data_IF_976969522727
#
_entry.id   IF_976969522727
#
_cell.length_a   1.000
_cell.length_b   1.000
_cell.length_c   1.000
_cell.angle_alpha   90.00
_cell.angle_beta   90.00
_cell.angle_gamma   90.00
#
_symmetry.space_group_name_H-M   'P 1'
#
loop_
_entity.id
_entity.type
_entity.pdbx_description
1 polymer ?
#
# COMPACT_ATOMS: atom_id res chain seq x y z
N UNK A 1 25.56 13.03 10.08
CA UNK A 1 24.62 11.18 10.25
C UNK A 1 23.26 12.00 10.66
N UNK A 2 22.09 11.04 9.72
CA UNK A 2 20.85 11.09 9.97
C UNK A 2 20.19 10.62 10.99
N UNK A 3 19.70 10.72 11.84
CA UNK A 3 19.45 10.14 13.30
C UNK A 3 17.71 10.63 13.12
N UNK A 4 16.99 9.53 12.63
CA UNK A 4 15.05 10.13 13.34
C UNK A 4 15.10 9.45 14.31
N UNK A 5 14.45 10.08 14.93
CA UNK A 5 13.50 9.61 16.33
C UNK A 5 12.23 8.97 15.57
N UNK A 6 12.66 7.45 15.19
CA UNK A 6 10.79 6.64 14.75
C UNK A 6 11.06 5.98 16.05
N UNK A 7 9.77 5.95 16.49
CA UNK A 7 9.08 5.26 17.20
C UNK A 7 8.93 3.66 17.03
N UNK A 8 10.07 2.97 17.91
CA UNK A 8 9.30 1.45 18.27
C UNK A 8 8.87 0.50 17.37
N UNK A 9 7.79 1.37 17.75
CA UNK A 9 6.13 0.92 17.30
C UNK A 9 6.02 0.99 15.37
N UNK A 10 6.27 1.95 15.02
CA UNK A 10 6.52 2.33 13.69
C UNK A 10 7.23 1.44 12.97
N UNK A 11 8.52 1.16 13.76
CA UNK A 11 9.37 0.12 12.73
C UNK A 11 9.01 -1.45 12.72
N UNK A 12 8.13 -1.84 14.20
CA UNK A 12 7.66 -2.99 14.18
C UNK A 12 6.64 -3.34 13.26
N UNK A 13 5.66 -1.67 12.56
CA UNK A 13 4.54 -1.74 11.55
C UNK A 13 5.32 -2.15 10.26
N UNK A 14 6.48 -1.45 10.00
CA UNK A 14 6.98 -2.10 8.51
C UNK A 14 7.45 -3.51 8.32
N UNK A 15 7.64 -4.09 9.39
CA UNK A 15 7.96 -5.40 9.77
C UNK A 15 6.87 -6.56 9.44
N UNK A 16 5.63 -5.72 9.92
CA UNK A 16 4.45 -6.32 9.72
C UNK A 16 3.55 -6.59 8.32
N UNK A 17 4.02 -5.12 7.87
CA UNK A 17 3.13 -5.12 6.83
C UNK A 17 4.26 -5.96 5.54
N UNK A 18 5.40 -5.71 5.70
CA UNK A 18 6.48 -6.71 4.85
C UNK A 18 5.72 -8.04 5.13
N UNK A 19 6.10 -8.71 6.18
CA UNK A 19 5.41 -9.87 6.31
C UNK A 19 4.50 -10.26 5.36
N UNK A 20 3.23 -9.42 6.31
CA UNK A 20 1.70 -9.69 5.40
C UNK A 20 1.34 -9.72 3.95
N UNK A 21 2.26 -8.93 3.19
CA UNK A 21 2.47 -8.44 1.81
C UNK A 21 3.41 -10.00 1.41
N UNK A 22 4.23 -10.13 1.71
CA UNK A 22 5.09 -10.93 1.18
C UNK A 22 4.22 -12.01 1.35
N UNK A 23 3.62 -12.82 2.70
CA UNK A 23 2.72 -14.05 2.77
C UNK A 23 1.93 -13.96 1.68
N UNK A 24 0.59 -12.80 1.73
CA UNK A 24 -0.23 -13.06 1.30
C UNK A 24 0.04 -13.09 -0.56
N UNK A 25 0.79 -11.88 -1.36
CA UNK A 25 1.14 -12.35 -2.46
C UNK A 25 1.72 -13.66 -2.90
N UNK A 26 2.69 -14.21 -2.41
CA UNK A 26 3.09 -15.32 -2.27
C UNK A 26 1.81 -16.56 -2.88
N UNK A 27 1.41 -16.64 -1.41
CA UNK A 27 0.01 -17.51 -1.43
C UNK A 27 -0.58 -17.66 -2.80
N UNK A 28 -1.39 -16.12 -2.61
CA UNK A 28 -2.29 -15.78 -4.57
C UNK A 28 -1.44 -16.47 -5.59
N UNK A 29 0.27 -16.06 -5.60
CA UNK A 29 0.33 -16.53 -6.46
C UNK A 29 0.64 -18.04 -6.75
N UNK A 30 0.86 -18.79 -5.42
CA UNK A 30 1.09 -19.96 -5.73
C UNK A 30 0.60 -20.66 -5.96
N UNK A 31 -0.82 -20.30 -5.82
CA UNK A 31 -2.32 -21.49 -6.01
C UNK A 31 -2.68 -21.19 -7.29
N UNK A 32 -2.66 -20.07 -8.29
CA UNK A 32 -2.71 -20.41 -9.39
C UNK A 32 -1.99 -19.05 -10.27
N UNK A 33 -0.84 -19.79 -10.94
CA UNK A 33 0.70 -18.67 -11.43
C UNK A 33 -0.06 -18.58 -13.14
N UNK A 34 -1.18 -19.54 -13.61
CA UNK A 34 -1.35 -19.12 -14.95
C UNK A 34 -2.45 -17.48 -14.77
N UNK A 35 -3.82 -17.75 -13.87
CA UNK A 35 -4.38 -17.12 -14.09
C UNK A 35 -3.93 -15.40 -13.61
N UNK A 36 -4.28 -14.36 -14.58
CA UNK A 36 -4.25 -13.05 -14.71
C UNK A 36 -4.51 -12.50 -13.36
N UNK A 37 -5.51 -12.94 -13.08
CA UNK A 37 -6.20 -12.04 -11.23
C UNK A 37 -5.10 -12.38 -10.36
N UNK A 38 -4.51 -13.61 -10.25
CA UNK A 38 -3.80 -13.98 -9.22
C UNK A 38 -2.17 -13.22 -9.13
N UNK A 39 -1.58 -13.18 -10.89
CA UNK A 39 -0.64 -12.43 -11.06
C UNK A 39 -0.54 -11.22 -10.77
N UNK A 40 -1.66 -10.42 -10.98
CA UNK A 40 -1.78 -8.65 -11.40
C UNK A 40 -1.60 -8.30 -9.33
N UNK A 41 -2.28 -9.38 -8.85
CA UNK A 41 -2.46 -9.12 -7.46
C UNK A 41 -1.50 -9.71 -6.65
N UNK A 42 -0.47 -10.54 -7.41
CA UNK A 42 0.73 -10.69 -7.07
C UNK A 42 1.77 -9.37 -6.56
N UNK A 43 1.55 -8.88 -8.18
CA UNK A 43 3.05 -7.58 -8.48
C UNK A 43 1.88 -6.85 -7.94
N UNK A 44 0.89 -5.93 -7.67
CA UNK A 44 0.11 -5.06 -6.91
C UNK A 44 1.07 -4.49 -5.04
N UNK A 45 1.01 -6.40 -4.57
CA UNK A 45 1.39 -6.30 -3.18
C UNK A 45 2.42 -6.73 -2.93
N UNK A 46 3.23 -7.48 -3.95
CA UNK A 46 4.64 -7.14 -3.77
C UNK A 46 5.21 -6.01 -3.75
N UNK A 47 4.88 -5.20 -4.40
CA UNK A 47 5.29 -3.73 -5.15
C UNK A 47 4.95 -3.16 -3.62
N UNK A 48 4.09 -3.03 -2.67
CA UNK A 48 4.08 -2.28 -1.28
C UNK A 48 5.46 -3.36 -0.10
N UNK A 49 5.66 -4.64 -0.71
CA UNK A 49 6.40 -5.19 0.50
C UNK A 49 7.87 -4.52 -0.09
N UNK A 50 7.90 -4.47 -1.12
CA UNK A 50 9.54 -4.01 -1.92
C UNK A 50 9.39 -1.79 -1.14
N UNK A 51 8.52 -1.39 -1.43
CA UNK A 51 8.11 -0.02 -1.20
C UNK A 51 8.49 -0.34 0.58
N UNK A 52 7.90 -0.80 1.63
CA UNK A 52 8.08 -0.85 2.62
C UNK A 52 9.37 -0.87 3.01
N UNK A 53 9.85 -1.95 2.54
CA UNK A 53 11.57 -2.71 3.00
C UNK A 53 12.60 -1.22 2.54
N UNK A 54 12.03 -0.69 1.32
CA UNK A 54 12.92 0.57 0.73
C UNK A 54 12.46 1.65 2.31
N UNK A 55 11.54 2.15 2.51
CA UNK A 55 11.17 3.22 3.07
C UNK A 55 11.66 2.76 4.87
N UNK A 56 11.44 1.28 5.23
CA UNK A 56 12.27 0.87 6.84
C UNK A 56 13.98 1.36 6.19
N UNK A 57 14.44 0.72 5.32
CA UNK A 57 15.84 1.17 5.22
C UNK A 57 16.37 2.97 5.47
N UNK A 58 15.14 3.46 4.69
CA UNK A 58 15.60 4.85 4.55
C UNK A 58 15.26 5.49 5.84
N UNK A 59 14.69 5.12 6.41
CA UNK A 59 14.10 5.52 8.52
C UNK A 59 15.19 5.41 9.01
N UNK A 60 15.99 3.75 8.74
CA UNK A 60 16.69 3.10 10.28
C UNK A 60 18.34 3.52 9.50
N UNK A 61 18.77 4.10 8.16
CA UNK A 61 20.32 4.31 7.74
C UNK A 61 20.72 5.05 8.36
N UNK A 62 21.72 5.29 9.27
CA UNK A 62 22.52 7.26 9.41
C UNK A 62 23.29 7.68 7.97
N UNK A 63 23.72 6.71 7.18
CA UNK A 63 23.78 7.20 5.75
C UNK A 63 22.74 8.21 4.78
N UNK A 64 23.40 9.40 4.44
CA UNK A 64 22.42 10.05 3.66
C UNK A 64 22.10 9.74 2.27
N UNK A 65 23.29 9.01 1.92
CA UNK A 65 23.44 8.43 0.17
C UNK A 65 22.41 7.67 0.34
N UNK A 66 22.17 6.91 1.31
CA UNK A 66 21.79 5.13 1.30
C UNK A 66 20.09 6.00 1.31
N UNK A 67 19.26 6.71 2.30
CA UNK A 67 18.56 6.87 2.80
C UNK A 67 18.08 8.08 1.21
N UNK A 68 18.84 8.47 0.28
CA UNK A 68 18.51 9.59 -0.52
C UNK A 68 17.92 8.59 -1.57
N UNK A 69 18.85 7.63 -1.75
CA UNK A 69 18.79 6.68 -3.08
C UNK A 69 17.35 5.50 -2.46
N UNK A 70 16.99 5.33 -1.83
CA UNK A 70 15.74 4.99 -1.27
C UNK A 70 14.73 5.79 -1.48
N UNK A 71 14.12 6.84 -0.90
CA UNK A 71 13.73 8.00 -1.44
C UNK A 71 13.55 8.36 -2.85
N UNK A 72 14.54 8.30 -3.43
CA UNK A 72 14.35 8.19 -4.82
C UNK A 72 13.34 6.77 -5.38
N UNK A 73 13.88 6.01 -4.94
CA UNK A 73 13.11 4.58 -5.10
C UNK A 73 11.94 4.19 -4.67
N UNK A 74 11.30 4.98 -3.83
CA UNK A 74 10.00 5.42 -3.14
C UNK A 74 8.75 5.47 -4.03
N UNK A 75 9.04 6.96 -5.31
CA UNK A 75 8.06 7.10 -6.57
C UNK A 75 7.56 5.65 -7.19
N UNK A 76 9.13 5.01 -7.31
CA UNK A 76 8.72 3.86 -8.06
C UNK A 76 7.16 2.94 -7.35
N UNK A 77 6.89 2.92 -6.10
CA UNK A 77 5.07 2.71 -5.93
C UNK A 77 4.73 3.00 -6.78
N UNK A 78 4.51 4.29 -7.69
CA UNK A 78 3.18 5.03 -8.28
C UNK A 78 3.07 3.56 -9.43
N UNK A 79 3.81 2.59 -10.12
CA UNK A 79 3.33 1.45 -10.20
C UNK A 79 2.36 0.44 -9.83
N UNK A 80 2.20 0.70 -8.71
CA UNK A 80 1.39 -0.32 -7.51
C UNK A 80 -0.21 0.33 -8.38
N UNK A 81 -0.51 1.01 -8.69
CA UNK A 81 -1.61 1.76 -9.00
C UNK A 81 -1.90 1.02 -10.55
N UNK A 82 -0.92 1.52 -11.65
CA UNK A 82 -0.62 0.10 -12.98
C UNK A 82 -0.93 -1.31 -12.52
N UNK A 83 -0.70 -1.16 -11.86
CA UNK A 83 -0.92 -3.02 -11.16
C UNK A 83 -1.96 -3.57 -10.62
N UNK A 84 -2.78 -2.47 -10.32
CA UNK A 84 -4.36 -2.73 -9.76
C UNK A 84 -5.34 -2.50 -10.59
N UNK A 85 -4.69 -1.54 -11.66
CA UNK A 85 -5.66 -1.23 -12.69
C UNK A 85 -5.56 -2.36 -13.79
N UNK A 86 -4.73 -3.24 -13.98
CA UNK A 86 -4.63 -4.70 -14.21
C UNK A 86 -5.22 -5.52 -13.53
N UNK A 87 -5.31 -5.47 -12.34
CA UNK A 87 -5.82 -6.58 -11.73
C UNK A 87 -7.52 -6.03 -11.71
N UNK A 88 -7.83 -4.86 -11.80
CA UNK A 88 -8.90 -4.72 -11.92
C UNK A 88 -9.87 -4.83 -13.09
N UNK A 89 -8.99 -4.77 -14.37
CA UNK A 89 -9.45 -5.30 -15.63
C UNK A 89 -9.24 -6.80 -15.90
N UNK A 90 -8.58 -7.71 -15.15
CA UNK A 90 -9.17 -9.20 -15.12
C UNK A 90 -9.71 -9.64 -13.80
N UNK A 91 -10.03 -8.80 -12.97
CA UNK A 91 -11.52 -9.25 -12.39
C UNK A 91 -12.89 -9.10 -12.82
N UNK A 92 -12.51 -8.40 -14.08
CA UNK A 92 -13.81 -7.74 -14.88
C UNK A 92 -14.13 -8.78 -15.62
N UNK A 93 -12.68 -9.54 -15.45
CA UNK A 93 -13.12 -10.97 -17.08
C UNK A 93 -12.31 -10.36 -18.40
N UNK A 94 -11.77 -9.08 -18.00
CA UNK A 94 -11.32 -8.09 -19.34
C UNK A 94 -9.66 -8.62 -19.31
N UNK A 95 -9.26 -9.68 -19.92
CA UNK A 95 -8.27 -9.64 -20.12
C UNK A 95 -7.17 -8.58 -21.14
N UNK A 96 -6.69 -7.79 -20.63
CA UNK A 96 -5.34 -7.27 -21.70
C UNK A 96 -4.24 -7.52 -22.19
N UNK A 97 -4.29 -7.58 -23.44
CA UNK A 97 -3.08 -7.88 -24.50
C UNK A 97 -2.02 -6.98 -23.90
N UNK A 98 -0.57 -7.59 -23.92
CA UNK A 98 0.56 -6.79 -23.90
C UNK A 98 0.53 -5.35 -24.36
N UNK A 99 0.12 -5.16 -25.61
CA UNK A 99 0.04 -3.97 -26.37
C UNK A 99 -1.01 -2.59 -25.52
N UNK A 100 -2.08 -3.25 -24.99
CA UNK A 100 -2.15 -2.47 -23.52
C UNK A 100 -1.80 -1.79 -22.85
N UNK A 101 -1.39 -2.96 -22.00
CA UNK A 101 -0.47 -2.73 -20.76
C UNK A 101 0.53 -1.83 -21.14
N UNK A 102 1.37 -2.15 -22.58
CA UNK A 102 2.15 -1.06 -22.82
C UNK A 102 1.46 0.42 -22.78
N UNK A 103 0.77 1.07 -23.32
CA UNK A 103 -0.15 2.18 -23.43
C UNK A 103 -0.62 2.50 -21.92
N UNK A 104 -0.83 1.41 -21.48
CA UNK A 104 -1.49 2.08 -19.96
C UNK A 104 -0.18 2.32 -18.90
N UNK A 105 0.91 1.30 -19.32
CA UNK A 105 2.48 1.65 -18.47
C UNK A 105 3.22 3.13 -19.05
N UNK A 106 3.05 3.27 -20.22
CA UNK A 106 3.83 4.77 -21.19
C UNK A 106 3.72 5.94 -19.90
N UNK A 107 2.77 6.72 -18.96
CA UNK A 107 2.67 7.73 -18.57
C UNK A 107 3.49 7.62 -17.17
N UNK A 108 3.93 6.14 -16.80
CA UNK A 108 4.65 5.73 -15.32
C UNK A 108 6.11 5.43 -16.34
N UNK A 109 6.47 5.99 -17.36
CA UNK A 109 7.56 5.94 -17.69
C UNK A 109 8.33 7.47 -17.48
N UNK A 110 7.39 8.12 -17.24
CA UNK A 110 8.10 9.53 -17.01
C UNK A 110 8.54 9.46 -15.12
N UNK A 111 7.57 8.42 -14.69
CA UNK A 111 8.49 8.40 -13.11
C UNK A 111 9.50 7.84 -13.40
N UNK A 112 9.80 6.85 -14.19
CA UNK A 112 11.68 6.20 -14.20
C UNK A 112 12.08 7.35 -14.63
N UNK A 113 12.15 7.91 -15.41
CA UNK A 113 12.58 9.23 -16.21
C UNK A 113 12.90 10.23 -15.11
N UNK A 114 11.86 10.53 -14.40
CA UNK A 114 12.21 11.50 -12.82
C UNK A 114 12.96 11.15 -11.92
N UNK A 115 12.75 9.65 -11.85
CA UNK A 115 13.67 8.99 -10.69
C UNK A 115 15.29 9.03 -11.07
N UNK A 116 15.19 8.80 -12.19
CA UNK A 116 16.66 8.35 -12.40
C UNK A 116 17.50 9.95 -13.40
N UNK A 117 16.55 10.92 -13.51
CA UNK A 117 17.07 12.21 -13.54
C UNK A 117 17.35 13.12 -12.41
N UNK A 118 16.78 12.65 -10.82
CA UNK A 118 16.59 13.17 -9.62
C UNK A 118 16.17 14.46 -9.87
N UNK A 119 14.69 14.29 -10.59
CA UNK A 119 13.28 15.14 -10.95
C UNK A 119 12.08 15.27 -9.71
N UNK A 120 12.58 14.00 -9.46
CA UNK A 120 11.88 13.17 -8.21
C UNK A 120 11.82 14.42 -7.10
N UNK A 121 12.99 14.73 -6.34
CA UNK A 121 13.64 15.48 -5.38
C UNK A 121 14.27 16.80 -6.02
N UNK A 122 14.00 17.27 -5.06
CA UNK A 122 14.69 18.93 -5.62
C UNK A 122 16.38 18.96 -5.03
N UNK A 123 16.41 19.46 -3.84
CA UNK A 123 17.30 19.82 -3.06
C UNK A 123 17.84 18.49 -1.80
N UNK A 124 18.65 18.48 -1.26
CA UNK A 124 18.67 17.55 -0.22
C UNK A 124 20.42 18.24 0.37
N UNK A 125 19.19 18.80 1.82
CA UNK A 125 20.77 18.82 2.55
C UNK A 125 21.33 17.60 3.79
N UNK A 126 22.93 17.42 3.05
CA UNK A 126 23.54 16.34 4.05
C UNK A 126 23.20 16.34 5.20
N UNK A 127 23.93 17.54 6.17
CA UNK A 127 23.66 17.68 6.95
C UNK A 127 22.33 17.55 7.87
N UNK A 128 21.32 18.20 7.78
CA UNK A 128 19.88 17.93 8.17
C UNK A 128 19.33 16.18 7.83
N UNK A 129 19.81 15.50 6.63
CA UNK A 129 18.86 14.84 5.98
C UNK A 129 17.71 15.09 5.55
N UNK A 130 17.68 16.71 5.34
CA UNK A 130 15.88 17.38 4.98
C UNK A 130 16.01 17.22 3.17
N UNK A 131 14.81 17.20 2.79
CA UNK A 131 14.79 16.86 1.44
C UNK A 131 13.71 18.24 1.01
N UNK A 132 13.95 18.71 -0.18
CA UNK A 132 12.90 19.31 -0.69
C UNK A 132 12.49 18.66 -1.81
N UNK A 133 11.06 18.74 -1.96
CA UNK A 133 10.06 17.75 -2.88
C UNK A 133 10.45 18.48 -4.52
N UNK A 134 10.58 17.80 -5.43
CA UNK A 134 10.80 18.42 -6.57
C UNK A 134 9.04 18.17 -7.11
N UNK A 135 9.15 19.29 -8.17
CA UNK A 135 7.82 19.14 -8.72
C UNK A 135 7.06 18.24 -9.63
N UNK A 136 7.69 17.06 -9.73
CA UNK A 136 7.01 15.85 -10.01
C UNK A 136 6.43 14.85 -9.28
N UNK A 137 6.04 15.42 -8.10
CA UNK A 137 5.10 14.96 -6.88
C UNK A 137 4.26 14.82 -7.66
N UNK A 138 3.71 16.52 -8.19
CA UNK A 138 2.05 17.34 -8.45
C UNK A 138 2.16 15.61 -9.43
N UNK A 139 2.95 15.62 -10.32
CA UNK A 139 2.46 14.60 -11.45
C UNK A 139 2.03 13.15 -11.14
N UNK A 140 2.98 12.43 -10.09
CA UNK A 140 2.51 11.35 -9.17
C UNK A 140 1.61 11.55 -8.89
N UNK A 141 1.26 12.03 -8.27
CA UNK A 141 -0.14 12.26 -7.21
C UNK A 141 -1.32 12.36 -8.17
N UNK A 142 -1.06 13.37 -9.22
CA UNK A 142 -2.42 13.27 -10.58
C UNK A 142 -2.62 12.42 -11.06
N UNK A 143 -1.29 10.96 -11.32
CA UNK A 143 -1.57 9.85 -12.46
C UNK A 143 -1.94 8.73 -11.27
N UNK A 144 -1.59 8.59 -9.68
CA UNK A 144 -2.25 7.86 -8.66
C UNK A 144 -3.48 8.15 -8.96
N UNK A 145 -3.99 9.18 -8.59
CA UNK A 145 -5.71 9.43 -8.27
C UNK A 145 -6.20 9.49 -9.90
N UNK A 146 -5.65 9.10 -10.94
CA UNK A 146 -6.17 8.76 -11.95
C UNK A 146 -6.21 7.33 -12.51
N UNK A 147 -5.33 6.99 -12.19
CA UNK A 147 -5.22 5.23 -12.04
C UNK A 147 -6.05 5.04 -11.08
N UNK A 148 -6.16 5.19 -10.09
CA UNK A 148 -7.61 4.88 -8.78
C UNK A 148 -8.94 4.84 -9.60
N UNK A 149 -9.48 5.91 -9.50
CA UNK A 149 -10.33 6.28 -10.16
C UNK A 149 -10.71 5.58 -11.81
N UNK A 150 -9.50 5.70 -12.40
CA UNK A 150 -10.05 4.64 -13.26
C UNK A 150 -10.21 2.85 -13.32
N UNK A 151 -9.39 2.39 -12.08
CA UNK A 151 -9.08 0.95 -11.79
C UNK A 151 -10.99 1.22 -10.95
N UNK A 152 -10.93 1.88 -10.06
CA UNK A 152 -12.19 1.94 -9.39
C UNK A 152 -13.77 1.89 -10.19
N UNK A 153 -13.68 2.38 -11.26
CA UNK A 153 -14.39 3.11 -12.71
C UNK A 153 -15.14 1.63 -13.34
N UNK A 154 -14.11 0.75 -13.42
CA UNK A 154 -13.92 -0.65 -14.53
C UNK A 154 -14.78 -1.77 -13.00
N UNK A 155 -14.22 -1.49 -11.61
CA UNK A 155 -15.08 -2.25 -10.93
C UNK A 155 -16.33 -1.89 -10.94
N UNK A 156 -16.40 -0.64 -10.43
CA UNK A 156 -18.37 -0.06 -10.26
C UNK A 156 -19.01 -0.24 -11.54
N UNK A 157 -18.75 -0.25 -12.76
CA UNK A 157 -19.20 -0.82 -13.84
C UNK A 157 -19.85 -2.19 -13.76
N UNK A 158 -18.84 -2.60 -13.41
CA UNK A 158 -19.73 -4.19 -12.90
C UNK A 158 -19.87 -4.38 -12.13
N UNK A 159 -19.57 -3.95 -11.06
CA UNK A 159 -20.65 -3.78 -9.78
C UNK A 159 -22.44 -3.65 -10.17
N UNK A 160 -22.31 -2.81 -11.17
CA UNK A 160 -24.68 -2.42 -11.13
C UNK A 160 -24.70 -3.33 -12.48
N UNK A 161 -24.19 -4.19 -13.06
CA UNK A 161 -24.40 -5.45 -13.91
C UNK A 161 -25.11 -5.97 -12.85
N UNK A 162 -26.26 -6.15 -13.59
CA UNK A 162 -27.55 -7.18 -12.53
C UNK A 162 -27.05 -8.58 -13.16
N UNK A 163 -26.37 -9.41 -13.80
CA UNK A 163 -26.61 -10.15 -13.53
C UNK A 163 -25.23 -11.03 -12.73
N UNK A 164 -24.42 -10.04 -11.87
CA UNK A 164 -23.18 -10.67 -10.83
C UNK A 164 -23.97 -11.21 -10.07
N UNK A 165 -23.31 -12.05 -9.48
CA UNK A 165 -23.58 -12.95 -8.21
C UNK A 165 -22.84 -12.38 -6.86
N UNK A 166 -23.87 -12.47 -5.82
CA UNK A 166 -23.47 -11.69 -4.75
C UNK A 166 -22.74 -11.24 -4.06
N UNK A 167 -21.93 -12.28 -4.22
CA UNK A 167 -20.24 -12.33 -3.65
C UNK A 167 -19.44 -11.44 -4.37
N UNK A 168 -19.82 -11.47 -5.41
CA UNK A 168 -18.60 -10.52 -6.56
C UNK A 168 -19.22 -9.26 -6.19
N UNK A 169 -19.74 -8.83 -6.12
CA UNK A 169 -20.53 -7.48 -5.44
C UNK A 169 -19.99 -7.10 -4.47
N UNK A 170 -19.64 -7.96 -3.02
CA UNK A 170 -18.80 -7.68 -2.40
C UNK A 170 -17.66 -7.33 -2.18
N UNK A 171 -16.86 -8.49 -3.00
CA UNK A 171 -15.46 -8.27 -3.53
C UNK A 171 -15.18 -6.87 -4.12
N UNK A 172 -16.05 -6.38 -5.11
CA UNK A 172 -15.53 -5.01 -5.76
C UNK A 172 -16.06 -4.14 -5.18
N UNK A 173 -16.53 -4.38 -3.95
CA UNK A 173 -17.56 -3.04 -2.79
C UNK A 173 -16.06 -2.74 -2.28
N UNK A 174 -15.53 -3.61 -1.70
CA UNK A 174 -14.17 -4.11 -0.79
C UNK A 174 -12.76 -3.43 -1.30
N UNK A 175 -12.72 -3.60 -2.91
CA UNK A 175 -11.59 -3.53 -3.22
C UNK A 175 -11.97 -2.10 -3.84
N UNK A 176 -12.79 -1.21 -4.23
CA UNK A 176 -13.05 0.01 -4.71
C UNK A 176 -12.93 0.61 -3.29
N UNK A 177 -13.08 0.32 -2.16
CA UNK A 177 -13.33 0.90 -1.07
C UNK A 177 -11.44 1.28 -0.98
N UNK A 178 -10.94 -0.18 -0.84
CA UNK A 178 -9.35 -0.38 -0.66
C UNK A 178 -8.29 1.02 -1.24
N UNK A 179 -8.97 1.20 -2.82
CA UNK A 179 -7.94 1.40 -3.41
C UNK A 179 -7.95 2.95 -3.54
N UNK A 180 -9.72 3.49 -3.08
CA UNK A 180 -9.67 4.77 -2.74
C UNK A 180 -9.41 5.54 -1.57
N UNK A 181 -9.64 4.81 -0.13
CA UNK A 181 -8.94 5.35 1.01
C UNK A 181 -7.50 4.95 0.61
N UNK A 182 -6.97 4.41 0.03
CA UNK A 182 -5.74 4.23 0.17
C UNK A 182 -5.12 5.78 -1.10
N UNK A 183 -5.43 6.06 -1.97
CA UNK A 183 -5.26 6.72 -2.65
C UNK A 183 -5.33 8.03 -1.79
N UNK A 184 -6.83 8.54 -0.96
CA UNK A 184 -7.08 9.73 -0.14
C UNK A 184 -5.75 9.65 0.65
N UNK A 185 -5.53 8.69 1.32
CA UNK A 185 -4.45 8.37 2.15
C UNK A 185 -3.23 9.08 1.81
N UNK A 186 -2.76 8.53 0.72
CA UNK A 186 -1.42 9.19 -0.17
C UNK A 186 -1.69 10.72 -0.53
N UNK A 187 -2.55 11.09 -0.80
CA UNK A 187 -2.76 12.72 -0.95
C UNK A 187 -3.09 13.43 0.47
N UNK A 188 -3.58 12.40 0.82
CA UNK A 188 -3.40 13.44 2.46
C UNK A 188 -2.13 13.40 3.32
N UNK A 189 -1.53 12.59 3.45
CA UNK A 189 -0.12 12.26 3.40
C UNK A 189 0.95 13.30 2.65
N UNK A 190 0.60 13.09 1.49
CA UNK A 190 1.36 14.36 0.61
C UNK A 190 1.48 15.85 1.12
N UNK A 191 0.05 16.27 1.38
CA UNK A 191 -0.45 17.75 1.54
C UNK A 191 -0.11 17.95 2.58
N UNK A 192 -0.11 17.54 3.75
CA UNK A 192 0.40 17.25 5.22
C UNK A 192 1.94 17.40 5.08
N UNK A 193 2.88 16.48 4.80
CA UNK A 193 4.42 16.43 4.42
C UNK A 193 4.71 18.12 3.40
N UNK A 194 3.95 18.27 2.40
CA UNK A 194 4.15 19.79 2.07
C UNK A 194 3.92 21.28 3.01
N UNK A 195 2.88 20.53 3.39
CA UNK A 195 2.07 21.99 5.12
C UNK A 195 3.60 21.69 6.13
N UNK A 196 4.02 20.70 6.15
CA UNK A 196 5.23 20.64 7.40
C UNK A 196 6.43 21.35 7.13
N UNK A 197 6.33 20.90 5.42
CA UNK A 197 7.57 21.92 4.92
C UNK A 197 7.69 23.51 5.08
N UNK A 198 5.91 24.01 4.54
CA UNK A 198 6.42 25.54 4.50
C UNK A 198 6.34 26.18 5.58
N UNK A 199 5.45 25.37 6.39
CA UNK A 199 5.55 25.97 8.07
C UNK A 199 6.84 25.61 8.79
N UNK A 200 7.63 24.71 8.41
CA UNK A 200 8.59 24.44 9.11
C UNK A 200 7.91 23.61 10.80
N UNK A 201 7.34 23.06 10.65
CA UNK A 201 7.19 22.11 11.50
C UNK A 201 8.15 20.54 11.88
N UNK A 202 7.75 20.71 13.21
CA UNK A 202 9.28 20.01 14.00
C UNK A 202 8.08 18.05 14.32
N UNK A 203 6.95 17.94 13.13
CA UNK A 203 6.32 16.90 13.63
C UNK A 203 6.84 15.83 12.23
N UNK A 204 7.67 15.25 12.60
CA UNK A 204 7.92 14.01 11.49
C UNK A 204 6.09 13.05 11.27
N UNK A 205 5.76 13.00 10.52
CA UNK A 205 4.88 12.68 9.96
C UNK A 205 4.74 11.44 9.01
N UNK A 206 6.23 11.43 8.79
CA UNK A 206 6.38 10.29 7.30
C UNK A 206 6.88 9.18 7.75
N UNK A 207 7.34 8.54 8.51
CA UNK A 207 7.30 7.50 9.10
C UNK A 207 5.62 6.68 9.56
N UNK A 208 5.06 7.38 9.85
CA UNK A 208 3.29 6.93 9.88
C UNK A 208 2.59 6.63 8.79
N UNK A 209 3.03 6.88 7.72
CA UNK A 209 2.46 5.98 6.34
C UNK A 209 2.31 4.98 6.54
N UNK A 210 3.43 3.92 7.24
CA UNK A 210 2.91 2.69 6.99
C UNK A 210 1.59 2.23 8.02
N UNK A 211 0.87 2.80 8.47
CA UNK A 211 -0.63 2.52 8.73
C UNK A 211 -1.32 2.55 8.09
N UNK A 212 -1.27 3.47 6.81
CA UNK A 212 -2.06 3.38 5.98
C UNK A 212 -1.73 2.23 4.84
N UNK A 213 -0.62 1.55 5.03
CA UNK A 213 -0.67 0.38 3.63
C UNK A 213 -1.04 -0.77 4.64
N UNK A 214 -1.08 -0.87 6.23
CA UNK A 214 -1.30 -2.03 7.16
C UNK A 214 -2.65 -2.15 6.68
N UNK A 215 -3.49 -0.51 6.78
CA UNK A 215 -4.83 -0.55 6.76
C UNK A 215 -5.71 -1.68 5.31
N UNK A 216 -4.90 -0.97 3.92
CA UNK A 216 -4.98 -1.06 2.84
C UNK A 216 -4.42 -2.82 2.92
N UNK A 217 -3.68 -3.38 2.91
CA UNK A 217 -3.27 -5.47 2.97
C UNK A 217 -4.35 -5.59 4.12
N UNK A 218 -4.80 -5.11 4.99
CA UNK A 218 -6.35 -5.71 5.86
C UNK A 218 -6.87 -5.59 5.39
N UNK A 219 -7.29 -4.79 4.70
CA UNK A 219 -8.58 -5.12 3.42
C UNK A 219 -8.54 -5.68 1.86
N UNK A 220 -7.41 -5.77 1.62
CA UNK A 220 -7.23 -6.92 0.72
C UNK A 220 -7.46 -8.43 1.20
N UNK A 221 -6.78 -8.42 2.50
CA UNK A 221 -6.40 -9.85 3.37
C UNK A 221 -7.84 -10.73 3.71
N UNK A 222 -8.58 -9.03 4.06
CA UNK A 222 -10.31 -9.45 4.12
C UNK A 222 -11.09 -9.95 3.22
N UNK A 223 -11.15 -9.49 2.04
CA UNK A 223 -11.16 -9.31 1.07
C UNK A 223 -11.17 -11.08 0.26
N UNK A 224 -9.87 -11.45 0.44
CA UNK A 224 -9.75 -12.61 0.12
C UNK A 224 -10.28 -13.72 1.34
N UNK A 225 -9.96 -13.71 2.13
CA UNK A 225 -10.43 -14.56 3.27
C UNK A 225 -12.17 -14.81 3.22
N UNK A 226 -12.95 -13.25 3.92
CA UNK A 226 -14.16 -13.51 3.99
C UNK A 226 -15.02 -13.77 2.64
N UNK A 227 -14.50 -12.72 1.56
CA UNK A 227 -15.29 -12.49 0.32
C UNK A 227 -14.58 -13.90 -1.12
N UNK A 228 -13.73 -14.52 -0.54
CA UNK A 228 -13.28 -15.22 -1.40
C UNK A 228 -12.58 -15.08 -2.43
N UNK A 229 -12.25 -13.97 -2.55
CA UNK A 229 -11.48 -12.68 -3.94
C UNK A 229 -10.38 -14.04 -4.99
N UNK A 230 -10.14 -14.92 -4.43
CA UNK A 230 -9.43 -15.87 -5.31
C UNK A 230 -9.97 -17.21 -4.77
N UNK A 231 -10.35 -18.26 -5.60
CA UNK A 231 -10.53 -19.54 -5.12
C UNK A 231 -9.54 -20.60 -5.28
N UNK A 232 -9.33 -20.46 -3.04
CA UNK A 232 -8.13 -21.13 -2.84
C UNK A 232 -8.95 -22.46 -1.37
N UNK A 233 -8.67 -23.24 -0.57
CA UNK A 233 -9.06 -24.27 0.18
C UNK A 233 -9.10 -23.95 1.48
N UNK A 234 -10.14 -23.42 2.14
CA UNK A 234 -10.63 -22.45 2.91
C UNK A 234 -10.06 -22.80 4.36
N UNK A 235 -9.61 -23.79 4.78
CA UNK A 235 -9.31 -23.95 6.53
C UNK A 235 -8.21 -22.86 7.12
N UNK A 236 -6.86 -23.38 7.12
CA UNK A 236 -5.95 -22.91 6.85
C UNK A 236 -5.54 -21.41 7.17
N UNK A 237 -6.49 -20.76 6.94
CA UNK A 237 -6.05 -19.27 6.22
C UNK A 237 -6.76 -17.98 7.59
N UNK A 238 -8.26 -18.34 7.95
CA UNK A 238 -8.47 -17.83 9.10
C UNK A 238 -8.19 -17.47 10.21
N UNK A 239 -7.06 -18.88 10.34
CA UNK A 239 -6.37 -18.72 11.67
C UNK A 239 -4.95 -18.14 11.20
N UNK A 240 -4.07 -18.80 10.13
CA UNK A 240 -2.99 -18.24 10.01
C UNK A 240 -2.80 -16.70 9.87
N UNK A 241 -3.80 -15.84 9.27
CA UNK A 241 -4.15 -14.51 9.15
C UNK A 241 -4.35 -13.40 10.49
N UNK A 242 -5.32 -14.32 10.90
CA UNK A 242 -5.63 -13.97 12.57
C UNK A 242 -4.21 -13.75 13.48
N UNK A 243 -3.37 -15.17 13.31
CA UNK A 243 -2.77 -15.24 14.27
C UNK A 243 -1.42 -14.19 13.47
N UNK A 244 -0.61 -13.85 12.64
CA UNK A 244 -0.30 -12.69 12.33
C UNK A 244 -0.62 -11.34 12.65
N UNK A 245 -1.92 -10.98 12.48
CA UNK A 245 -2.57 -9.79 12.88
C UNK A 245 -2.44 -9.60 14.05
N UNK A 246 -2.87 -10.75 15.03
CA UNK A 246 -2.43 -10.42 16.44
C UNK A 246 -1.12 -10.87 17.00
N UNK A 247 0.17 -11.09 16.39
CA UNK A 247 1.25 -11.36 16.47
C UNK A 247 1.71 -9.46 16.30
N UNK A 248 1.36 -9.18 15.19
CA UNK A 248 1.52 -7.50 14.83
C UNK A 248 0.74 -6.49 16.12
N UNK A 249 -0.36 -6.75 16.20
CA UNK A 249 -0.97 -5.99 17.12
C UNK A 249 -0.57 -6.01 18.72
N UNK A 250 -0.78 -7.50 19.12
CA UNK A 250 0.21 -7.81 20.47
C UNK A 250 1.79 -7.18 20.80
N UNK A 251 2.24 -6.75 19.17
CA UNK A 251 3.87 -6.37 19.40
C UNK A 251 3.66 -4.73 19.71
N UNK A 252 2.74 -4.56 18.79
CA UNK A 252 2.16 -2.87 18.84
C UNK A 252 2.41 -2.53 20.31
N UNK A 253 0.80 -2.75 20.78
CA UNK A 253 0.28 -2.90 21.89
C UNK A 253 1.14 -2.85 23.04
N UNK A 254 2.31 -3.56 23.19
CA UNK A 254 3.46 -3.72 23.85
C UNK A 254 4.66 -2.89 23.86
N UNK A 255 4.77 -2.04 23.02
CA UNK A 255 6.09 -1.14 22.40
C UNK A 255 5.33 0.46 22.14
N UNK A 256 3.80 0.47 22.13
CA UNK A 256 3.14 1.76 22.81
C UNK A 256 3.32 2.48 24.24
N UNK A 257 3.59 4.07 23.83
CA UNK A 257 3.77 4.94 25.06
C UNK A 257 3.19 5.79 25.42
N UNK A 258 2.14 5.40 24.85
CA UNK A 258 0.77 6.56 25.15
C UNK A 258 -0.37 5.60 25.62
N UNK A 259 -1.59 6.77 26.32
CA UNK A 259 -2.53 5.74 26.62
C UNK A 259 -3.64 5.76 25.59
N UNK A 260 -3.72 6.90 24.51
CA UNK A 260 -4.47 7.04 23.55
C UNK A 260 -4.39 6.61 22.12
N UNK A 261 -2.76 5.80 22.00
CA UNK A 261 -2.32 5.11 20.87
C UNK A 261 -2.94 3.57 21.56
N UNK A 262 -2.86 3.17 22.52
CA UNK A 262 -3.04 1.86 23.13
C UNK A 262 -4.79 2.08 23.12
N UNK A 263 -5.51 2.65 23.37
CA UNK A 263 -6.96 2.99 22.79
C UNK A 263 -7.68 2.62 21.34
N UNK A 264 -6.63 2.93 20.60
CA UNK A 264 -6.52 2.93 18.90
C UNK A 264 -6.56 1.56 18.51
N UNK A 265 -5.19 1.12 18.73
CA UNK A 265 -4.80 -0.20 19.07
C UNK A 265 -5.62 -0.94 19.33
N UNK A 266 -6.55 -1.14 20.40
CA UNK A 266 -7.27 -2.04 20.91
C UNK A 266 -8.74 -2.18 20.28
N UNK A 267 -9.33 -0.97 19.80
CA UNK A 267 -10.66 -0.61 19.13
C UNK A 267 -10.30 -1.68 17.93
N UNK A 268 -8.68 -1.16 17.28
CA UNK A 268 -8.63 -1.49 16.22
C UNK A 268 -8.68 -3.25 16.27
N UNK A 269 -7.83 -3.68 16.72
CA UNK A 269 -8.03 -5.00 17.67
C UNK A 269 -9.18 -6.08 17.69
N UNK A 270 -10.10 -5.36 18.54
CA UNK A 270 -11.09 -5.98 18.51
C UNK A 270 -12.18 -5.87 17.31
N UNK A 271 -11.92 -5.14 16.45
CA UNK A 271 -12.71 -4.85 15.09
C UNK A 271 -12.04 -6.13 14.11
N UNK A 272 -10.72 -6.32 14.75
CA UNK A 272 -10.41 -7.71 13.42
C UNK A 272 -10.62 -8.43 14.59
N UNK A 273 -10.99 -8.95 15.54
CA UNK A 273 -11.35 -10.16 16.14
C UNK A 273 -13.08 -10.45 15.69
N UNK A 274 -13.42 -9.06 15.57
CA UNK A 274 -15.24 -9.07 15.29
C UNK A 274 -15.58 -9.73 13.87
N UNK A 275 -14.54 -9.22 13.44
CA UNK A 275 -14.26 -9.38 11.07
C UNK A 275 -14.50 -11.19 11.21
N UNK A 276 -13.04 -11.60 11.97
CA UNK A 276 -13.27 -12.88 11.99
C UNK A 276 -13.72 -13.79 12.61
N UNK A 277 -14.33 -13.97 13.98
CA UNK A 277 -15.05 -14.36 14.40
C UNK A 277 -16.47 -13.82 15.16
N UNK A 278 -16.31 -12.76 14.90
CA UNK A 278 -18.27 -12.22 15.15
C UNK A 278 -19.24 -12.82 14.38
N UNK A 279 -19.33 -14.04 13.89
CA UNK A 279 -20.45 -14.67 12.95
C UNK A 279 -20.61 -15.88 13.45
#
# INVERSE_FOLDING_TARGET
>A
MCEFETPLFIIYSYVSVITLALITSFSIFLNDRKNSQNRNAFYFISIIALWTIGDLVQWTTESASVSYIFFRLSYLVDFFYLFFLYFAYAMVGKELGWKKKLVFALPLSLTVFAVAKKYAIGSVDPETCEYALGWYIYVSLFLNLAYALWASMILLRKYFDPFIWHNKKKQIRILVFAIMSFVLWSIAYEALDLFRIAEKMQIDISPYFILGNLFFLTLIVLAVIEYELFDFKVLPRKWFVFSIFSAIFWGMFFLTLTPVFYSILLIFYVAIIWIFWGK
#
